data_IF_220226616178
#
_entry.id   IF_220226616178
#
_cell.length_a   1.000
_cell.length_b   1.000
_cell.length_c   1.000
_cell.angle_alpha   90.00
_cell.angle_beta   90.00
_cell.angle_gamma   90.00
#
_symmetry.space_group_name_H-M   'P 1'
#
loop_
_entity.id
_entity.type
_entity.pdbx_description
1 polymer ?
#
# COMPACT_ATOMS: atom_id res chain seq x y z
N UNK A 1 -3.10 -29.16 33.70
CA UNK A 1 -1.44 -29.07 33.59
C UNK A 1 -1.51 -28.14 32.34
N UNK A 2 -1.21 -26.94 33.38
CA UNK A 2 -0.68 -25.60 32.02
C UNK A 2 1.13 -25.93 31.63
N UNK A 3 0.76 -26.44 30.86
CA UNK A 3 2.58 -26.60 30.48
C UNK A 3 2.92 -25.47 29.96
N UNK A 4 3.96 -24.83 30.33
CA UNK A 4 4.56 -23.62 29.76
C UNK A 4 5.20 -24.07 28.13
N UNK A 5 4.37 -23.53 27.85
CA UNK A 5 4.81 -23.38 26.25
C UNK A 5 5.92 -22.96 26.05
N UNK A 6 6.89 -24.01 25.54
CA UNK A 6 8.29 -23.94 25.31
C UNK A 6 8.71 -23.05 23.71
N UNK A 7 9.49 -21.97 24.02
CA UNK A 7 9.24 -21.36 22.85
C UNK A 7 10.66 -22.19 22.31
N UNK A 8 10.40 -22.42 20.66
CA UNK A 8 11.68 -22.54 19.77
C UNK A 8 13.15 -21.71 20.08
N UNK A 9 14.39 -21.85 19.98
CA UNK A 9 15.60 -20.87 19.54
C UNK A 9 15.14 -19.95 18.52
N UNK A 10 15.68 -18.39 18.61
CA UNK A 10 15.23 -17.92 17.94
C UNK A 10 16.20 -17.89 16.81
N UNK A 11 17.02 -18.45 16.57
CA UNK A 11 18.28 -19.10 15.78
C UNK A 11 17.29 -19.91 14.85
N UNK A 12 16.44 -21.05 15.31
CA UNK A 12 16.02 -21.56 14.47
C UNK A 12 14.50 -20.97 13.92
N UNK A 13 14.43 -20.00 14.86
CA UNK A 13 13.40 -19.43 14.05
C UNK A 13 13.42 -17.93 12.75
N UNK A 14 14.58 -17.96 13.12
CA UNK A 14 15.62 -16.54 12.12
C UNK A 14 15.65 -17.84 11.07
N UNK A 15 16.21 -18.77 11.00
CA UNK A 15 16.26 -19.45 9.53
C UNK A 15 15.43 -20.18 9.25
N UNK A 16 14.15 -20.21 10.09
CA UNK A 16 13.20 -20.31 9.37
C UNK A 16 12.34 -18.90 8.64
N UNK A 17 12.43 -18.10 8.99
CA UNK A 17 12.29 -17.12 8.26
C UNK A 17 12.78 -16.88 6.96
N UNK A 18 13.78 -17.08 7.05
CA UNK A 18 14.63 -16.54 5.67
C UNK A 18 14.38 -18.30 4.55
N UNK A 19 14.25 -18.90 5.07
CA UNK A 19 13.72 -20.32 4.40
C UNK A 19 12.33 -20.07 4.14
N UNK A 20 11.29 -19.40 4.56
CA UNK A 20 10.00 -18.87 4.43
C UNK A 20 9.81 -17.99 3.24
N UNK A 21 11.00 -16.74 3.29
CA UNK A 21 11.07 -15.49 2.70
C UNK A 21 11.45 -16.11 0.96
N UNK A 22 12.65 -16.71 0.94
CA UNK A 22 13.23 -16.97 0.21
C UNK A 22 12.33 -18.79 -0.82
N UNK A 23 11.82 -18.93 -0.12
CA UNK A 23 11.38 -20.71 -0.37
C UNK A 23 12.11 -21.21 -1.21
N UNK A 24 13.63 -21.43 -0.64
CA UNK A 24 15.33 -22.33 -0.76
C UNK A 24 16.13 -22.11 0.44
N UNK A 25 16.08 -23.32 0.28
CA UNK A 25 17.50 -23.60 1.86
C UNK A 25 18.53 -23.38 1.12
N UNK A 26 18.67 -23.18 0.23
CA UNK A 26 20.25 -22.98 -0.34
C UNK A 26 20.34 -21.36 -0.30
N UNK A 27 19.05 -20.38 -1.20
CA UNK A 27 19.39 -18.76 -0.89
C UNK A 27 18.96 -18.53 0.92
N UNK A 28 18.43 -19.08 1.50
CA UNK A 28 18.24 -18.66 2.95
C UNK A 28 20.00 -19.08 3.87
N UNK A 29 20.51 -20.12 3.25
CA UNK A 29 22.04 -19.94 3.40
C UNK A 29 22.90 -18.94 2.90
N UNK A 30 22.88 -18.74 1.75
CA UNK A 30 23.76 -17.80 1.18
C UNK A 30 23.39 -16.20 2.02
N UNK A 31 21.96 -15.76 2.81
CA UNK A 31 21.93 -14.51 3.32
C UNK A 31 22.32 -15.13 4.50
N UNK A 32 22.15 -15.95 5.64
CA UNK A 32 22.79 -16.75 6.52
C UNK A 32 23.60 -16.55 6.67
N UNK A 33 24.69 -16.98 5.70
CA UNK A 33 26.52 -16.64 5.80
C UNK A 33 26.86 -18.37 6.26
N UNK A 34 25.65 -19.57 5.95
CA UNK A 34 25.98 -20.50 6.95
C UNK A 34 25.80 -21.80 5.74
N UNK A 35 26.12 -23.07 5.68
CA UNK A 35 25.61 -24.19 4.42
C UNK A 35 24.04 -24.33 4.67
N UNK A 36 23.21 -24.77 3.60
CA UNK A 36 22.53 -25.05 3.26
C UNK A 36 22.05 -26.73 4.40
N UNK A 37 22.83 -27.58 5.05
CA UNK A 37 23.20 -28.36 5.64
C UNK A 37 22.63 -28.09 6.85
N UNK A 38 23.34 -26.73 7.44
CA UNK A 38 23.34 -26.19 9.03
C UNK A 38 21.92 -25.83 9.13
N UNK A 39 21.39 -24.65 7.82
CA UNK A 39 19.91 -24.57 7.75
C UNK A 39 18.89 -25.79 7.94
N UNK A 40 18.98 -26.86 7.31
CA UNK A 40 18.16 -27.99 6.93
C UNK A 40 18.25 -28.78 8.48
N UNK A 41 19.39 -28.59 9.35
CA UNK A 41 19.41 -29.30 10.37
C UNK A 41 18.77 -28.01 11.69
N UNK A 42 18.37 -26.74 11.65
CA UNK A 42 17.52 -26.09 12.32
C UNK A 42 16.11 -25.91 12.26
N UNK A 43 15.79 -26.15 10.86
CA UNK A 43 14.52 -26.43 10.47
C UNK A 43 14.39 -27.62 10.86
N UNK A 44 14.69 -28.81 10.74
CA UNK A 44 14.20 -30.22 11.72
C UNK A 44 14.40 -29.98 12.56
N UNK A 45 15.07 -29.27 13.51
CA UNK A 45 15.10 -29.13 15.01
C UNK A 45 13.62 -28.37 15.35
N UNK A 46 13.56 -26.92 14.22
CA UNK A 46 12.01 -26.59 15.19
C UNK A 46 10.82 -27.20 14.75
N UNK A 47 10.70 -28.34 13.43
CA UNK A 47 9.74 -28.74 13.07
C UNK A 47 9.35 -30.03 14.29
N UNK A 48 10.97 -30.69 15.15
CA UNK A 48 10.33 -31.48 16.18
C UNK A 48 10.23 -31.10 17.18
N UNK A 49 10.77 -29.77 17.03
CA UNK A 49 10.20 -28.95 18.55
C UNK A 49 8.61 -28.53 18.58
N UNK A 50 8.19 -28.31 17.32
CA UNK A 50 6.49 -27.95 17.50
C UNK A 50 5.58 -28.86 17.35
N UNK A 51 6.50 -30.30 16.80
CA UNK A 51 5.84 -31.46 16.62
C UNK A 51 4.72 -31.01 15.32
N UNK A 52 5.18 -30.24 14.36
CA UNK A 52 4.04 -29.61 12.98
C UNK A 52 5.33 -29.82 11.67
N UNK A 53 5.01 -30.50 10.59
CA UNK A 53 5.87 -30.38 9.48
C UNK A 53 5.31 -28.95 8.76
N UNK A 54 6.49 -27.80 8.47
CA UNK A 54 6.55 -26.42 8.09
C UNK A 54 6.97 -26.12 6.75
N UNK A 55 7.24 -26.91 5.62
CA UNK A 55 7.99 -27.30 4.40
C UNK A 55 7.77 -28.77 3.76
N UNK A 56 7.21 -28.81 2.64
CA UNK A 56 6.99 -29.81 1.70
C UNK A 56 7.64 -29.81 0.70
N UNK A 57 8.28 -30.65 0.07
CA UNK A 57 8.85 -30.87 -1.36
C UNK A 57 7.93 -30.94 -2.06
N UNK A 58 7.64 -30.42 -3.44
CA UNK A 58 6.55 -30.69 -4.59
C UNK A 58 7.76 -30.27 -5.62
N UNK A 59 8.48 -31.61 -6.27
CA UNK A 59 9.45 -31.69 -7.11
C UNK A 59 10.34 -31.39 -6.90
N UNK A 60 11.12 -29.99 -7.22
CA UNK A 60 12.20 -29.29 -7.19
C UNK A 60 12.03 -27.98 -6.39
N UNK A 61 10.75 -28.00 -5.97
CA UNK A 61 10.53 -26.81 -5.36
C UNK A 61 10.19 -26.99 -3.55
N UNK A 62 10.26 -26.08 -2.81
CA UNK A 62 10.11 -26.01 -1.34
C UNK A 62 8.48 -25.07 -1.03
N UNK A 63 7.41 -25.78 -0.28
CA UNK A 63 6.27 -25.05 -0.34
C UNK A 63 6.19 -24.98 1.21
N UNK A 64 5.63 -23.91 1.60
CA UNK A 64 5.35 -23.87 3.09
C UNK A 64 3.84 -24.38 3.61
N UNK A 65 3.59 -25.36 4.45
CA UNK A 65 2.58 -26.38 5.07
C UNK A 65 1.19 -24.49 5.51
N UNK A 66 0.44 -24.93 6.25
CA UNK A 66 -0.46 -23.84 6.52
C UNK A 66 -0.08 -23.81 7.54
N UNK A 67 0.64 -24.50 8.44
CA UNK A 67 1.59 -24.38 10.00
C UNK A 67 2.15 -23.51 9.32
N UNK A 68 3.43 -23.34 8.33
CA UNK A 68 4.33 -22.33 8.21
C UNK A 68 3.72 -20.95 7.88
N UNK A 69 2.90 -21.01 6.95
CA UNK A 69 2.38 -19.71 6.70
C UNK A 69 1.70 -19.22 8.07
N UNK A 70 0.99 -19.71 8.91
CA UNK A 70 0.84 -18.54 9.75
C UNK A 70 2.27 -18.65 10.68
N UNK A 71 2.46 -19.27 11.25
CA UNK A 71 3.86 -19.10 11.89
C UNK A 71 4.87 -18.41 11.39
N UNK A 72 4.81 -18.25 9.77
CA UNK A 72 5.93 -16.81 9.35
C UNK A 72 5.08 -15.52 9.21
N UNK A 73 4.03 -15.39 9.62
CA UNK A 73 3.58 -14.24 10.00
C UNK A 73 4.06 -13.74 11.63
N UNK A 74 3.76 -14.49 12.21
CA UNK A 74 3.87 -13.67 14.22
C UNK A 74 5.75 -14.47 13.86
N UNK A 75 6.43 -14.83 13.79
CA UNK A 75 8.12 -14.72 13.37
C UNK A 75 8.77 -13.61 12.86
N UNK A 76 8.19 -13.11 11.67
CA UNK A 76 8.46 -11.57 10.98
C UNK A 76 8.07 -10.72 11.67
N UNK A 77 6.83 -10.62 12.27
CA UNK A 77 6.19 -9.37 13.32
C UNK A 77 6.77 -9.49 14.78
N UNK A 78 7.74 -10.42 14.92
CA UNK A 78 8.88 -10.72 16.10
C UNK A 78 9.81 -10.02 15.78
N UNK A 79 10.42 -10.49 14.55
CA UNK A 79 11.75 -9.84 14.01
C UNK A 79 11.37 -8.72 13.91
N UNK A 80 10.47 -8.01 13.36
CA UNK A 80 10.05 -6.39 13.06
C UNK A 80 10.20 -5.57 14.50
N UNK A 81 9.77 -6.29 15.45
CA UNK A 81 10.05 -6.15 16.43
C UNK A 81 11.47 -5.70 17.62
N UNK A 82 12.33 -6.95 17.44
CA UNK A 82 13.43 -7.10 17.64
C UNK A 82 14.79 -6.03 17.13
N UNK A 83 13.86 -5.41 15.78
CA UNK A 83 15.14 -4.75 14.78
C UNK A 83 14.73 -3.56 15.05
N UNK A 84 13.20 -3.11 15.75
CA UNK A 84 12.90 -1.63 15.71
C UNK A 84 13.59 -1.38 17.25
N UNK A 85 13.20 -2.00 18.07
CA UNK A 85 14.08 -1.92 19.43
C UNK A 85 15.80 -1.81 19.69
N UNK A 86 15.93 -2.71 18.57
CA UNK A 86 17.47 -2.16 18.38
C UNK A 86 17.82 -0.74 18.12
N UNK A 87 17.14 -0.73 16.54
CA UNK A 87 17.41 0.55 15.95
C UNK A 87 17.07 1.71 16.95
N UNK A 88 16.41 1.48 17.79
CA UNK A 88 15.84 2.98 18.30
C UNK A 88 17.17 3.15 19.65
N UNK A 89 17.54 2.18 20.13
CA UNK A 89 18.78 1.53 21.31
C UNK A 89 19.79 2.08 20.37
N UNK A 90 20.26 2.06 19.08
CA UNK A 90 21.01 2.47 18.60
C UNK A 90 21.58 4.11 17.75
N UNK A 91 19.99 4.20 17.63
CA UNK A 91 19.91 5.65 17.10
C UNK A 91 19.50 6.89 18.21
N UNK A 92 20.16 6.23 19.42
CA UNK A 92 19.77 7.71 20.96
C UNK A 92 19.94 8.92 20.79
N UNK A 93 20.60 9.41 19.49
CA UNK A 93 20.53 10.80 18.96
C UNK A 93 19.75 11.26 18.25
N UNK A 94 17.90 11.09 18.47
CA UNK A 94 16.78 11.15 17.41
C UNK A 94 15.95 11.01 18.19
N UNK A 95 15.85 10.81 19.37
CA UNK A 95 14.74 10.23 20.19
C UNK A 95 13.28 10.85 19.63
N UNK A 96 13.56 11.99 19.43
CA UNK A 96 12.14 12.81 19.11
C UNK A 96 12.03 12.83 17.30
N UNK A 97 12.25 12.33 16.79
CA UNK A 97 12.38 12.28 15.05
C UNK A 97 11.03 11.31 14.54
N UNK A 98 10.33 12.25 14.12
CA UNK A 98 9.25 10.97 13.20
C UNK A 98 9.63 10.88 11.42
N UNK A 99 9.98 9.41 11.16
CA UNK A 99 10.20 9.27 9.78
C UNK A 99 8.82 9.42 8.78
N UNK A 100 8.37 9.79 8.37
CA UNK A 100 6.72 10.10 7.54
C UNK A 100 6.62 9.55 6.13
N UNK A 101 6.66 8.77 5.77
CA UNK A 101 6.07 8.32 4.19
C UNK A 101 4.72 9.05 3.50
N UNK A 102 4.69 9.73 2.51
CA UNK A 102 3.38 9.37 1.99
C UNK A 102 3.47 9.44 0.55
N UNK A 103 2.42 9.14 -0.07
CA UNK A 103 2.41 9.05 -1.57
C UNK A 103 2.41 10.11 -1.89
N UNK A 104 3.52 10.53 -2.94
CA UNK A 104 3.41 11.71 -3.93
C UNK A 104 2.28 13.35 -3.91
N UNK A 105 1.07 12.57 -4.27
CA UNK A 105 -0.03 13.36 -4.34
C UNK A 105 -0.63 13.29 -3.13
N UNK A 106 -0.75 12.43 -2.32
CA UNK A 106 -1.04 13.10 -0.32
C UNK A 106 -0.68 13.61 -0.37
N UNK A 107 0.59 13.91 0.29
CA UNK A 107 1.52 14.86 0.14
C UNK A 107 1.53 16.24 0.41
N UNK A 108 1.35 16.14 -1.57
CA UNK A 108 1.00 17.48 -1.96
C UNK A 108 -0.46 18.11 -1.41
N UNK A 109 -1.18 17.38 -1.86
CA UNK A 109 -2.65 17.88 -2.04
C UNK A 109 -3.45 18.06 -0.68
N UNK A 110 -3.03 17.16 0.50
CA UNK A 110 -3.69 16.99 1.97
C UNK A 110 -2.48 17.29 2.60
N UNK A 111 -1.62 16.40 2.68
CA UNK A 111 -0.64 17.00 3.98
C UNK A 111 -0.30 18.43 4.22
N UNK A 112 0.57 18.28 2.82
CA UNK A 112 1.13 19.92 3.31
C UNK A 112 0.57 21.49 3.43
N UNK A 113 -0.86 21.37 3.20
CA UNK A 113 -1.69 22.43 3.24
C UNK A 113 -1.89 22.42 5.58
N UNK A 114 -1.74 21.36 5.86
CA UNK A 114 -1.70 20.97 7.01
C UNK A 114 -0.42 21.15 8.15
N UNK A 115 0.28 20.55 7.08
CA UNK A 115 1.49 20.57 8.12
C UNK A 115 2.19 21.31 9.24
N UNK A 116 1.26 23.00 9.01
CA UNK A 116 1.63 23.57 10.14
C UNK A 116 1.16 23.67 11.71
N UNK A 117 0.08 23.01 11.64
CA UNK A 117 -0.27 21.93 12.53
C UNK A 117 0.30 20.91 13.75
N UNK A 118 1.51 20.25 12.74
CA UNK A 118 2.20 19.38 13.42
C UNK A 118 2.56 19.91 14.45
N UNK A 119 3.53 20.58 14.74
CA UNK A 119 4.33 21.52 15.74
C UNK A 119 3.42 21.77 16.94
N UNK A 120 1.91 21.96 16.71
CA UNK A 120 1.48 21.68 17.64
C UNK A 120 0.94 20.55 18.30
N UNK A 121 1.00 19.40 18.20
CA UNK A 121 0.37 18.05 18.06
C UNK A 121 1.49 17.17 18.56
N UNK A 122 2.86 17.46 17.87
CA UNK A 122 4.02 16.62 18.93
C UNK A 122 5.47 17.79 19.08
N UNK A 123 4.89 18.50 20.30
CA UNK A 123 6.03 19.79 20.62
C UNK A 123 7.28 19.06 20.80
N UNK A 124 8.24 19.93 19.97
CA UNK A 124 9.73 19.57 20.13
C UNK A 124 10.21 18.29 19.01
N UNK A 125 9.15 17.37 18.44
CA UNK A 125 9.66 16.72 17.44
C UNK A 125 9.85 17.23 15.81
N UNK A 126 11.09 16.21 15.46
CA UNK A 126 11.62 16.46 14.38
C UNK A 126 11.16 16.10 12.95
N UNK A 127 9.98 16.33 12.27
CA UNK A 127 9.09 15.70 11.25
C UNK A 127 10.13 15.55 10.03
N UNK A 128 10.81 13.79 9.52
CA UNK A 128 11.24 13.91 8.43
C UNK A 128 9.89 13.06 7.54
N UNK A 129 9.97 14.26 6.26
CA UNK A 129 8.72 13.69 5.19
C UNK A 129 9.32 13.03 4.41
N UNK A 130 9.14 11.91 3.38
CA UNK A 130 9.61 11.43 2.01
C UNK A 130 8.42 11.17 1.58
N UNK A 131 8.67 11.01 0.17
CA UNK A 131 7.55 10.74 -0.94
C UNK A 131 8.10 9.84 -1.72
N UNK A 132 7.11 8.43 -1.20
CA UNK A 132 7.36 7.29 -2.35
C UNK A 132 6.12 6.45 -2.68
N UNK A 133 6.06 6.10 -3.82
CA UNK A 133 5.00 5.40 -4.25
C UNK A 133 4.72 3.96 -3.88
N UNK A 134 5.88 3.23 -3.71
CA UNK A 134 5.96 2.02 -3.06
C UNK A 134 6.12 2.19 -1.74
N UNK A 135 5.49 0.85 -1.23
CA UNK A 135 5.16 0.74 0.37
C UNK A 135 6.62 0.44 0.65
N UNK A 136 7.38 1.66 1.92
CA UNK A 136 8.61 1.08 2.30
C UNK A 136 8.83 -0.19 3.29
N UNK A 137 9.76 -0.71 2.91
CA UNK A 137 10.36 -1.77 4.26
C UNK A 137 10.72 -1.13 5.10
N UNK A 138 9.57 -1.61 6.48
CA UNK A 138 9.59 -0.67 7.63
C UNK A 138 10.96 -1.00 8.45
N UNK A 139 11.81 -1.82 7.94
CA UNK A 139 12.81 -2.97 8.44
C UNK A 139 14.39 -2.43 7.98
N UNK A 140 13.95 -1.75 6.75
CA UNK A 140 15.18 -1.30 5.70
C UNK A 140 15.09 0.60 5.98
N UNK A 141 14.24 0.92 4.98
CA UNK A 141 14.06 2.00 4.89
C UNK A 141 13.85 3.45 6.34
N UNK A 142 13.76 3.20 7.26
CA UNK A 142 13.66 4.29 8.27
C UNK A 142 12.48 4.69 8.09
N UNK A 143 11.59 4.50 8.35
CA UNK A 143 10.04 4.70 8.18
C UNK A 143 9.09 4.44 9.40
N UNK A 144 8.80 5.39 9.93
CA UNK A 144 7.75 5.06 10.39
C UNK A 144 6.50 5.01 10.85
N UNK A 145 5.61 5.05 9.57
CA UNK A 145 4.74 5.13 9.35
C UNK A 145 4.32 5.48 7.83
N UNK A 146 3.43 5.21 6.84
CA UNK A 146 3.66 5.93 5.56
C UNK A 146 2.00 5.81 5.25
N UNK A 147 1.97 6.50 4.16
CA UNK A 147 0.28 7.09 3.96
C UNK A 147 0.09 6.39 2.04
N UNK A 148 -0.35 5.35 2.21
CA UNK A 148 -0.11 4.50 1.06
C UNK A 148 -1.27 4.36 0.31
N UNK A 149 -1.26 4.69 -1.09
CA UNK A 149 -2.60 4.75 -2.20
C UNK A 149 -2.29 3.04 -2.62
N UNK A 150 -3.99 2.42 -2.31
CA UNK A 150 -4.34 1.57 -2.91
C UNK A 150 -5.72 1.10 -2.16
N UNK A 151 -6.05 -0.06 -2.26
CA UNK A 151 -7.28 -0.76 -1.68
C UNK A 151 -7.07 -1.12 0.21
N UNK A 152 -5.80 -1.42 0.60
CA UNK A 152 -6.38 -1.21 2.02
C UNK A 152 -5.96 -2.59 2.47
N UNK A 153 -4.71 -3.47 1.66
CA UNK A 153 -4.85 -5.03 1.55
C UNK A 153 -3.22 -5.13 1.91
N UNK A 154 -3.25 -4.31 3.52
CA UNK A 154 -1.58 -4.84 3.94
C UNK A 154 -2.04 -5.41 4.96
N UNK A 155 -2.37 -6.62 5.54
CA UNK A 155 -2.39 -7.55 6.73
C UNK A 155 -1.62 -7.75 7.52
N UNK A 156 -0.56 -7.58 7.10
CA UNK A 156 0.83 -7.65 8.62
C UNK A 156 0.88 -6.04 8.97
N UNK A 157 0.08 -4.95 8.51
CA UNK A 157 0.47 -3.65 9.47
C UNK A 157 -0.92 -3.30 9.70
N UNK A 158 -0.99 -2.45 10.77
CA UNK A 158 -2.10 -1.76 10.90
C UNK A 158 -2.93 -0.82 9.69
N UNK A 159 -3.83 -0.36 9.37
CA UNK A 159 -4.01 -0.15 8.40
C UNK A 159 -5.31 0.69 8.73
N UNK A 160 -5.30 1.93 8.28
CA UNK A 160 -6.46 3.18 8.28
C UNK A 160 -6.89 3.54 7.54
N UNK A 161 -8.14 3.48 6.81
CA UNK A 161 -8.47 4.17 5.49
C UNK A 161 -8.40 6.17 5.94
N UNK A 162 -7.51 6.81 5.12
CA UNK A 162 -7.66 8.21 5.62
C UNK A 162 -9.08 9.12 4.48
N UNK A 163 -8.91 9.02 3.13
CA UNK A 163 -9.49 9.43 2.66
C UNK A 163 -9.71 8.67 1.05
N UNK A 164 -10.86 8.16 0.27
CA UNK A 164 -10.76 7.66 -0.55
C UNK A 164 -10.51 8.72 -1.61
N UNK A 165 -10.48 7.88 -2.97
CA UNK A 165 -9.81 8.45 -3.64
C UNK A 165 -10.72 8.13 -5.35
N UNK A 166 -12.00 8.30 -5.35
CA UNK A 166 -12.92 8.37 -6.54
C UNK A 166 -11.91 8.49 -7.59
N UNK A 167 -12.06 8.07 -9.04
CA UNK A 167 -11.62 8.42 -10.11
C UNK A 167 -12.68 9.08 -11.50
N UNK A 168 -12.40 9.87 -12.41
CA UNK A 168 -13.32 9.84 -13.16
C UNK A 168 -12.54 9.37 -14.33
N UNK A 169 -12.66 8.82 -15.46
CA UNK A 169 -12.82 8.63 -16.88
C UNK A 169 -12.60 9.68 -17.73
N UNK A 170 -11.51 10.31 -17.86
CA UNK A 170 -11.14 11.60 -18.64
C UNK A 170 -10.49 11.77 -19.78
N UNK A 171 -10.58 12.63 -20.66
CA UNK A 171 -9.75 12.67 -21.78
C UNK A 171 -9.97 14.44 -22.73
N UNK A 172 -9.25 14.44 -23.10
CA UNK A 172 -9.43 15.71 -24.09
C UNK A 172 -10.42 15.67 -24.95
N UNK A 173 -11.08 16.91 -25.10
CA UNK A 173 -12.35 17.38 -25.76
C UNK A 173 -12.17 16.97 -27.33
N UNK A 174 -11.29 16.68 -27.78
CA UNK A 174 -10.89 16.10 -29.51
C UNK A 174 -10.96 14.54 -28.83
N UNK A 175 -10.83 13.91 -28.10
CA UNK A 175 -10.88 12.32 -28.22
C UNK A 175 -12.16 12.17 -27.85
N UNK A 176 -12.99 13.51 -26.81
CA UNK A 176 -14.13 13.23 -26.24
C UNK A 176 -15.05 12.95 -27.43
N UNK A 177 -14.94 13.50 -28.25
CA UNK A 177 -16.21 13.73 -29.54
C UNK A 177 -16.42 12.43 -29.91
N UNK A 178 -15.20 11.78 -29.86
CA UNK A 178 -15.06 10.43 -30.67
C UNK A 178 -15.59 8.87 -29.73
N UNK A 179 -15.72 9.17 -28.66
CA UNK A 179 -16.68 8.44 -27.67
C UNK A 179 -18.01 8.71 -27.51
N UNK A 180 -18.42 8.25 -27.80
CA UNK A 180 -20.69 7.74 -27.89
C UNK A 180 -20.70 6.79 -26.97
N UNK A 181 -20.30 6.15 -26.36
CA UNK A 181 -20.59 5.34 -25.14
C UNK A 181 -19.37 4.65 -24.49
N UNK A 182 -19.67 3.68 -23.22
CA UNK A 182 -18.59 3.35 -22.56
C UNK A 182 -17.39 2.29 -23.73
N UNK A 183 -18.20 1.34 -24.71
CA UNK A 183 -17.16 0.65 -25.31
C UNK A 183 -16.15 0.69 -26.46
N UNK A 184 -16.56 2.94 -26.78
CA UNK A 184 -15.91 3.16 -27.36
C UNK A 184 -14.70 3.04 -26.85
N UNK A 185 -14.01 3.31 -25.51
CA UNK A 185 -13.31 3.60 -24.37
C UNK A 185 -12.03 2.75 -24.94
N UNK A 186 -12.04 1.44 -25.50
CA UNK A 186 -11.21 0.30 -25.92
C UNK A 186 -10.61 0.34 -26.85
N UNK A 187 -11.24 1.70 -27.89
CA UNK A 187 -10.72 1.93 -29.21
C UNK A 187 -9.57 3.12 -28.66
N UNK A 188 -8.98 3.35 -27.73
CA UNK A 188 -8.13 4.51 -27.25
C UNK A 188 -7.61 4.14 -26.26
N UNK A 189 -6.13 4.70 -26.42
CA UNK A 189 -5.28 3.96 -25.36
C UNK A 189 -5.62 4.87 -23.59
N UNK A 190 -5.70 3.33 -22.63
CA UNK A 190 -6.05 3.65 -21.61
C UNK A 190 -4.95 4.06 -20.94
N UNK A 191 -4.93 4.82 -20.60
CA UNK A 191 -3.66 5.13 -19.29
C UNK A 191 -4.06 5.14 -17.44
N UNK A 192 -3.16 4.51 -17.40
CA UNK A 192 -3.01 4.43 -15.82
C UNK A 192 -1.81 4.15 -15.20
N UNK A 193 -1.62 4.31 -13.97
CA UNK A 193 -0.55 3.75 -13.24
C UNK A 193 0.13 2.72 -12.41
N UNK A 194 1.00 2.47 -12.79
CA UNK A 194 2.25 0.38 -12.43
C UNK A 194 0.92 -0.17 -11.11
N UNK A 195 0.61 0.84 -9.98
CA UNK A 195 -0.32 0.35 -8.80
C UNK A 195 -2.06 0.04 -9.03
N UNK A 196 -2.43 1.25 -9.74
CA UNK A 196 -3.69 1.09 -10.26
C UNK A 196 -4.11 -0.47 -11.44
N UNK A 197 -2.73 -1.18 -12.04
CA UNK A 197 -3.64 -2.09 -13.16
C UNK A 197 -5.05 -2.81 -12.90
N UNK A 198 -5.44 -2.93 -11.68
CA UNK A 198 -6.77 -3.68 -11.64
C UNK A 198 -7.75 -2.95 -12.26
N UNK A 199 -7.68 -1.07 -11.91
CA UNK A 199 -8.80 -0.30 -11.77
C UNK A 199 -9.30 -0.16 -13.15
N UNK A 200 -9.00 -0.22 -14.41
CA UNK A 200 -9.02 -0.32 -15.39
C UNK A 200 -10.15 -1.76 -16.17
N UNK A 201 -9.53 -2.51 -15.49
CA UNK A 201 -10.41 -4.04 -15.63
C UNK A 201 -11.90 -3.58 -14.65
N UNK A 202 -11.55 -3.67 -13.27
CA UNK A 202 -12.95 -3.25 -12.47
C UNK A 202 -13.68 -2.59 -13.11
N UNK A 203 -13.14 -0.91 -13.41
CA UNK A 203 -13.94 0.20 -14.45
C UNK A 203 -14.70 -0.93 -15.75
N UNK A 204 -14.32 -1.09 -16.10
CA UNK A 204 -14.95 -1.35 -17.72
C UNK A 204 -15.66 -2.92 -17.62
N UNK A 205 -15.78 -3.53 -16.20
CA UNK A 205 -16.71 -4.81 -15.58
C UNK A 205 -17.62 -4.11 -15.24
N UNK A 206 -17.44 -3.22 -14.49
CA UNK A 206 -18.58 -2.23 -13.90
C UNK A 206 -19.36 -1.34 -15.16
N UNK A 207 -18.96 -1.33 -16.08
CA UNK A 207 -19.69 -0.30 -17.08
C UNK A 207 -20.49 -1.66 -18.44
N UNK A 208 -19.90 -3.01 -18.12
CA UNK A 208 -20.46 -3.80 -19.07
C UNK A 208 -19.64 -3.97 -20.14
N UNK A 209 -18.27 -3.23 -19.76
CA UNK A 209 -17.65 -3.66 -21.11
C UNK A 209 -16.40 -4.72 -21.06
N UNK A 210 -16.31 -5.32 -22.40
CA UNK A 210 -14.82 -6.46 -21.59
C UNK A 210 -13.49 -5.71 -22.69
N UNK A 211 -12.10 -6.16 -21.68
CA UNK A 211 -11.22 -6.35 -21.83
C UNK A 211 -11.09 -7.34 -22.88
N UNK A 212 -10.23 -6.60 -24.28
CA UNK A 212 -10.13 -8.10 -25.26
C UNK A 212 -7.83 -7.61 -25.08
N UNK A 213 -7.42 -9.11 -25.92
CA UNK A 213 -6.28 -8.87 -26.19
C UNK A 213 -5.44 -7.61 -26.74
N UNK A 214 -6.25 -6.92 -27.44
CA UNK A 214 -5.46 -6.03 -28.61
C UNK A 214 -5.36 -4.59 -27.68
N UNK A 215 -5.94 -4.50 -26.49
CA UNK A 215 -6.64 -3.05 -25.96
C UNK A 215 -5.01 -2.46 -25.58
N UNK A 216 -4.64 -1.01 -25.86
CA UNK A 216 -3.90 -0.56 -26.02
C UNK A 216 -4.20 0.27 -24.51
N UNK A 217 -2.86 -0.15 -23.52
CA UNK A 217 -2.55 0.49 -22.47
C UNK A 217 -1.18 1.30 -22.20
N UNK A 218 -0.80 2.80 -21.73
CA UNK A 218 0.32 2.77 -21.07
C UNK A 218 -0.03 3.09 -19.59
N UNK A 219 1.00 2.48 -19.00
CA UNK A 219 1.27 2.65 -17.43
C UNK A 219 2.17 4.13 -17.08
N UNK A 220 2.00 4.97 -16.18
CA UNK A 220 3.42 5.59 -15.40
C UNK A 220 3.55 5.53 -13.87
N UNK A 221 4.32 5.54 -13.05
CA UNK A 221 4.83 5.64 -12.46
C UNK A 221 3.85 6.44 -11.66
N UNK A 222 3.42 7.20 -11.41
CA UNK A 222 2.37 8.68 -10.76
C UNK A 222 1.68 8.57 -11.51
N UNK A 223 0.56 9.40 -10.78
CA UNK A 223 -0.51 9.88 -11.24
C UNK A 223 -0.82 11.14 -11.60
N UNK A 224 0.32 11.97 -11.18
CA UNK A 224 0.70 13.43 -11.79
C UNK A 224 1.21 13.34 -13.16
N UNK A 225 2.06 12.37 -13.56
CA UNK A 225 2.72 12.13 -15.21
C UNK A 225 1.29 11.56 -15.99
N UNK A 226 0.33 10.75 -15.26
CA UNK A 226 -0.04 10.02 -16.12
C UNK A 226 -1.84 10.88 -16.17
N UNK A 227 -1.98 11.91 -15.65
CA UNK A 227 -2.63 13.11 -15.75
C UNK A 227 -2.41 13.96 -17.04
N UNK A 228 -0.90 14.23 -16.63
CA UNK A 228 -0.59 15.39 -18.11
C UNK A 228 -0.26 14.47 -19.32
N UNK A 229 -0.25 13.11 -18.91
CA UNK A 229 -0.24 12.70 -20.04
C UNK A 229 -1.82 12.79 -20.71
N UNK A 230 -3.04 12.45 -20.51
CA UNK A 230 -3.86 12.83 -20.70
C UNK A 230 -4.43 14.11 -20.97
N UNK A 231 -3.79 15.06 -20.16
CA UNK A 231 -4.22 16.36 -20.82
C UNK A 231 -2.90 16.95 -22.38
N UNK A 232 -1.97 15.74 -22.72
CA UNK A 232 -1.58 16.00 -23.84
C UNK A 232 -2.24 14.98 -25.06
N UNK A 233 -3.02 14.84 -24.70
CA UNK A 233 -4.54 13.69 -25.62
C UNK A 233 -3.51 12.13 -26.30
N UNK A 234 -2.86 12.24 -25.08
CA UNK A 234 -2.57 10.60 -25.49
C UNK A 234 -3.32 9.77 -25.39
N UNK A 235 -4.18 9.67 -24.16
CA UNK A 235 -5.31 8.70 -23.72
C UNK A 235 -6.33 8.92 -23.05
N UNK A 236 -6.99 7.89 -22.87
CA UNK A 236 -8.07 8.19 -21.74
C UNK A 236 -7.71 7.84 -20.51
N UNK A 237 -7.71 8.81 -19.37
CA UNK A 237 -6.89 8.22 -18.37
C UNK A 237 -8.31 8.19 -16.86
N UNK A 238 -7.52 7.91 -16.04
CA UNK A 238 -8.23 7.96 -14.61
C UNK A 238 -7.76 8.83 -13.98
N UNK A 239 -8.28 9.95 -13.44
CA UNK A 239 -8.09 10.91 -13.14
C UNK A 239 -8.42 11.45 -11.42
N UNK A 240 -8.42 11.48 -10.44
CA UNK A 240 -8.42 12.01 -9.22
C UNK A 240 -9.87 13.03 -9.21
N UNK A 241 -10.44 12.89 -8.51
CA UNK A 241 -11.66 13.83 -8.24
C UNK A 241 -11.57 15.45 -8.40
N UNK A 242 -10.33 15.36 -7.30
CA UNK A 242 -9.87 16.68 -7.34
C UNK A 242 -9.45 17.80 -8.42
N UNK A 243 -8.29 16.63 -9.14
CA UNK A 243 -7.84 17.35 -10.06
C UNK A 243 -8.99 17.75 -11.34
N UNK A 244 -10.11 16.71 -11.66
CA UNK A 244 -10.65 16.55 -12.72
C UNK A 244 -11.93 18.05 -12.61
N UNK A 245 -11.97 18.45 -11.53
CA UNK A 245 -12.97 19.65 -11.28
C UNK A 245 -12.02 20.74 -11.81
N UNK A 246 -10.98 20.76 -11.90
CA UNK A 246 -10.18 22.21 -12.15
C UNK A 246 -9.86 21.98 -14.06
N UNK A 247 -9.95 20.32 -14.18
CA UNK A 247 -9.74 20.84 -15.97
C UNK A 247 -10.51 20.40 -16.43
N UNK A 248 -11.90 20.30 -15.90
CA UNK A 248 -13.14 20.37 -16.84
C UNK A 248 -13.93 21.61 -16.33
N UNK A 249 -13.17 22.60 -15.32
CA UNK A 249 -13.50 24.27 -15.58
C UNK A 249 -12.46 24.82 -15.90
N UNK A 250 -11.84 24.14 -16.44
CA UNK A 250 -10.90 25.26 -17.44
C UNK A 250 -10.96 24.64 -19.31
N UNK A 251 -11.90 23.43 -19.43
CA UNK A 251 -12.53 22.82 -20.50
C UNK A 251 -11.27 21.99 -21.07
N UNK A 252 -10.04 21.92 -20.58
CA UNK A 252 -8.28 20.95 -20.41
C UNK A 252 -9.43 19.52 -20.64
N UNK A 253 -10.12 18.74 -19.93
CA UNK A 253 -10.43 17.93 -20.05
C UNK A 253 -11.95 17.74 -19.78
N UNK A 254 -12.61 16.46 -20.58
CA UNK A 254 -14.15 16.41 -20.49
C UNK A 254 -14.51 14.71 -19.50
N UNK A 255 -15.58 14.76 -19.69
CA UNK A 255 -15.74 13.18 -18.85
C UNK A 255 -17.05 12.74 -20.17
N UNK A 256 -16.13 11.94 -21.15
CA UNK A 256 -16.99 11.13 -21.95
C UNK A 256 -18.34 10.44 -21.88
N UNK A 257 -17.83 10.11 -21.05
CA UNK A 257 -19.08 9.11 -20.22
C UNK A 257 -20.16 9.45 -19.49
N UNK A 258 -19.38 10.44 -18.77
CA UNK A 258 -20.40 11.42 -17.83
C UNK A 258 -19.68 11.27 -16.80
N UNK A 259 -19.45 12.22 -15.89
CA UNK A 259 -18.78 12.30 -14.22
C UNK A 259 -19.46 11.45 -13.63
N UNK A 260 -20.48 11.32 -13.67
CA UNK A 260 -21.17 9.87 -12.44
C UNK A 260 -21.13 8.39 -12.99
N UNK A 261 -20.81 8.38 -14.07
CA UNK A 261 -20.65 6.91 -14.50
C UNK A 261 -20.12 5.77 -13.86
N UNK A 262 -19.08 6.46 -12.96
CA UNK A 262 -18.19 4.87 -11.75
C UNK A 262 -18.85 5.42 -10.51
N UNK A 263 -19.87 6.17 -10.12
CA UNK A 263 -19.92 6.94 -8.75
C UNK A 263 -20.28 5.73 -7.88
N UNK A 264 -21.10 5.26 -8.67
CA UNK A 264 -21.95 3.69 -7.64
C UNK A 264 -21.02 2.24 -7.69
N UNK A 265 -19.40 2.51 -8.05
CA UNK A 265 -18.71 1.38 -7.70
C UNK A 265 -18.77 0.74 -6.09
N UNK A 266 -18.63 -0.20 -5.69
CA UNK A 266 -18.56 -0.48 -4.49
C UNK A 266 -17.17 0.01 -3.50
N UNK A 267 -17.14 -0.16 -2.52
CA UNK A 267 -16.22 1.05 -1.56
C UNK A 267 -14.86 -0.14 -1.88
N UNK A 268 -15.65 -1.72 -2.08
CA UNK A 268 -13.28 -2.30 -2.05
C UNK A 268 -13.47 -1.99 -3.40
N UNK A 269 -14.11 -1.75 -4.36
CA UNK A 269 -13.35 -1.35 -5.64
C UNK A 269 -12.41 -0.32 -5.38
N UNK A 270 -13.11 1.12 -4.75
CA UNK A 270 -12.56 2.33 -5.06
C UNK A 270 -11.46 2.53 -4.34
N UNK A 271 -10.21 2.76 -4.53
CA UNK A 271 -9.21 2.93 -3.86
C UNK A 271 -9.42 4.43 -3.32
N UNK A 272 -8.20 4.36 -2.41
CA UNK A 272 -7.69 5.25 -1.12
C UNK A 272 -6.69 5.92 -0.76
N UNK A 273 -6.05 6.50 -0.02
CA UNK A 273 -5.30 6.68 1.11
C UNK A 273 -5.12 6.28 2.50
N UNK A 274 -4.30 5.30 2.34
CA UNK A 274 -4.37 4.49 3.66
C UNK A 274 -2.94 4.78 4.68
N UNK A 275 -3.29 5.20 5.85
CA UNK A 275 -2.27 5.38 6.59
C UNK A 275 -1.73 3.49 7.32
N UNK A 276 -0.61 3.09 7.27
CA UNK A 276 -0.10 2.05 7.05
C UNK A 276 1.28 1.90 7.99
N UNK A 277 1.20 1.24 9.45
CA UNK A 277 1.99 1.43 10.33
C UNK A 277 2.13 -0.03 10.85
N UNK A 278 3.61 -0.38 11.29
CA UNK A 278 3.40 -1.71 12.06
C UNK A 278 3.96 -1.14 13.13
N UNK A 279 2.29 -2.59 13.72
CA UNK A 279 1.97 -2.35 14.88
C UNK A 279 3.11 -2.04 16.18
N UNK A 280 3.79 -2.35 16.05
CA UNK A 280 5.53 -2.13 17.08
C UNK A 280 5.35 -0.44 17.15
N UNK A 281 5.43 0.12 16.09
CA UNK A 281 5.72 1.51 15.91
C UNK A 281 4.87 2.38 17.02
N UNK A 282 3.31 2.15 17.26
CA UNK A 282 2.34 3.10 17.53
C UNK A 282 3.08 2.47 19.11
N UNK A 283 3.67 2.07 20.10
CA UNK A 283 4.21 1.77 21.18
C UNK A 283 5.43 3.05 22.04
N UNK A 284 5.84 4.03 20.16
CA UNK A 284 5.89 5.31 20.33
C UNK A 284 5.01 6.35 20.86
N UNK A 285 5.40 7.30 21.69
CA UNK A 285 4.72 8.37 21.83
C UNK A 285 4.40 8.65 20.67
N UNK A 286 5.44 9.63 20.39
CA UNK A 286 5.00 10.59 19.30
C UNK A 286 4.82 9.96 17.65
N UNK A 287 5.30 8.70 18.09
CA UNK A 287 4.36 8.06 16.28
C UNK A 287 3.10 7.79 16.52
N UNK A 288 2.63 7.56 17.89
CA UNK A 288 0.97 7.23 18.19
C UNK A 288 0.55 8.53 18.07
N UNK A 289 1.20 9.63 18.39
CA UNK A 289 0.21 10.98 18.71
C UNK A 289 0.39 11.62 16.99
N UNK A 290 1.46 11.36 15.82
CA UNK A 290 0.97 12.01 14.68
C UNK A 290 -0.06 10.96 13.87
N UNK A 291 -0.01 9.44 14.38
CA UNK A 291 -1.14 8.43 13.60
C UNK A 291 -2.35 8.87 14.18
N UNK A 292 -2.53 9.09 15.56
CA UNK A 292 -4.07 9.50 15.92
C UNK A 292 -4.83 10.80 15.44
N UNK A 293 -3.38 11.90 15.10
CA UNK A 293 -3.69 13.48 14.50
C UNK A 293 -4.18 13.03 12.73
N UNK A 294 -3.33 12.13 12.13
CA UNK A 294 -4.01 11.93 10.68
C UNK A 294 -4.70 11.09 10.76
N UNK A 295 -5.57 9.71 11.54
CA UNK A 295 -6.49 9.05 11.61
C UNK A 295 -7.54 10.17 11.96
N UNK A 296 -7.55 11.37 12.51
CA UNK A 296 -8.47 11.89 12.89
C UNK A 296 -9.07 13.09 12.33
N UNK A 297 -8.14 13.60 11.11
CA UNK A 297 -8.26 14.73 10.29
C UNK A 297 -9.64 14.63 9.30
N UNK A 298 -10.50 15.02 9.16
CA UNK A 298 -11.29 15.47 7.45
C UNK A 298 -10.48 15.82 6.70
N UNK A 299 -10.05 15.02 6.30
CA UNK A 299 -9.25 15.24 4.98
C UNK A 299 -10.37 15.60 3.74
N UNK A 300 -11.43 16.08 3.97
CA UNK A 300 -11.88 15.76 2.94
C UNK A 300 -12.81 17.45 3.09
N UNK A 301 -12.57 18.38 4.01
CA UNK A 301 -13.48 19.73 4.61
C UNK A 301 -13.05 20.73 4.09
N UNK A 302 -11.67 20.15 3.34
CA UNK A 302 -10.86 21.49 2.83
C UNK A 302 -11.24 21.42 1.22
N UNK A 303 -11.65 20.36 0.35
CA UNK A 303 -11.75 19.92 -0.58
C UNK A 303 -13.42 20.51 -0.82
N UNK A 304 -13.00 21.53 -1.44
CA UNK A 304 -14.68 22.33 -2.43
C UNK A 304 -15.84 21.60 -2.78
N UNK A 305 -15.23 20.18 -2.44
CA UNK A 305 -15.83 19.23 -3.55
C UNK A 305 -16.89 18.47 -3.08
N UNK A 306 -17.82 18.44 -3.63
CA UNK A 306 -19.26 17.43 -3.15
C UNK A 306 -18.99 15.58 -3.22
N UNK A 307 -17.27 14.94 -2.75
CA UNK A 307 -17.69 13.63 -3.20
C UNK A 307 -18.95 12.98 -2.46
N UNK A 308 -19.24 11.89 -2.79
CA UNK A 308 -20.17 10.92 -2.69
C UNK A 308 -19.92 10.81 -1.02
N UNK A 309 -21.19 10.78 -0.03
CA UNK A 309 -20.89 10.28 1.07
C UNK A 309 -20.55 8.74 1.35
N UNK A 310 -19.70 8.40 2.05
CA UNK A 310 -19.02 6.84 2.13
C UNK A 310 -20.52 6.20 3.17
N UNK A 311 -20.95 5.15 2.14
CA UNK A 311 -21.74 4.14 2.81
C UNK A 311 -21.49 3.67 4.53
N UNK A 312 -21.96 4.03 5.50
CA UNK A 312 -21.31 3.44 6.81
C UNK A 312 -20.99 1.86 6.39
N UNK A 313 -20.16 1.64 6.79
CA UNK A 313 -19.54 0.07 6.81
C UNK A 313 -20.89 -1.11 7.90
N UNK A 314 -21.89 -1.57 7.50
CA UNK A 314 -22.31 -2.05 8.07
C UNK A 314 -21.72 -2.98 9.45
N UNK A 315 -22.07 -3.13 10.74
CA UNK A 315 -20.97 -3.98 11.98
C UNK A 315 -21.25 -5.43 11.56
#
# INVERSE_FOLDING_TARGET
MTGKLRLPSLNALRVFHAVAQHKSFRQAADELLVTPQAVGQQIKLLEDTLQVTLFERKGRSIELTESAILLSHYVKAGFDEFSEGVRRVTKSTYRDRINLNASPYFATHYLLPRLSLFREIVPGADLRLTTMVDLPDFGRDDIDMTVQWGYGSWPDYDTTLLVPDPKIVCCTPAIGEKIKSAHDLTKFTLLDTVKSKRLWPDILRHLGVELTDGDRSISFDDAATMRRATLQGIGVGLVSVIDAEEDFRSGALVAPIGRDAIADMKPEEVPGFYLVVPRGHLRVKAVAALHRWLAQQDWRSDLKISLPKPTPLSD
#
